data_IF_065559213770
#
_entry.id   IF_065559213770
#
_cell.length_a   1.000
_cell.length_b   1.000
_cell.length_c   1.000
_cell.angle_alpha   90.00
_cell.angle_beta   90.00
_cell.angle_gamma   90.00
#
_symmetry.space_group_name_H-M   'P 1'
#
loop_
_entity.id
_entity.type
_entity.pdbx_description
1 polymer ?
#
# COMPACT_ATOMS: atom_id res chain seq x y z
N UNK A 1 44.14 14.74 -26.25
CA UNK A 1 43.41 14.45 -24.94
C UNK A 1 42.35 14.73 -25.39
N UNK A 2 41.48 13.35 -24.98
CA UNK A 2 39.99 13.42 -24.42
C UNK A 2 39.46 11.92 -24.47
N UNK A 3 39.62 11.12 -23.36
CA UNK A 3 38.78 9.90 -22.51
C UNK A 3 37.30 10.42 -23.36
N UNK A 4 36.14 9.72 -23.96
CA UNK A 4 34.97 9.68 -24.15
C UNK A 4 34.68 8.63 -23.09
N UNK A 5 34.10 8.78 -22.16
CA UNK A 5 33.94 7.96 -20.72
C UNK A 5 32.46 7.14 -22.05
N UNK A 6 32.57 5.91 -21.61
CA UNK A 6 30.99 5.04 -22.16
C UNK A 6 30.25 5.14 -20.96
N UNK A 7 28.87 5.93 -21.03
CA UNK A 7 27.83 5.63 -19.58
C UNK A 7 27.88 4.38 -19.38
N UNK A 8 27.58 3.60 -18.11
CA UNK A 8 27.26 2.07 -18.10
C UNK A 8 25.55 2.09 -18.51
N UNK A 9 25.49 0.71 -19.68
CA UNK A 9 23.61 0.74 -19.64
C UNK A 9 23.32 0.93 -18.50
N UNK A 10 22.15 1.10 -18.28
CA UNK A 10 20.89 0.74 -17.52
C UNK A 10 20.42 -0.84 -17.80
N UNK A 11 20.63 -1.47 -16.51
CA UNK A 11 19.84 -2.39 -16.07
C UNK A 11 18.79 -2.30 -16.75
N UNK A 12 18.35 -3.58 -17.96
CA UNK A 12 17.17 -3.57 -18.83
C UNK A 12 16.17 -4.58 -17.76
N UNK A 13 15.23 -3.64 -17.41
CA UNK A 13 13.95 -4.28 -16.38
C UNK A 13 13.54 -5.46 -17.18
N UNK A 14 13.96 -6.43 -17.84
CA UNK A 14 13.58 -7.83 -17.86
C UNK A 14 11.98 -7.96 -17.20
N UNK A 15 10.94 -8.08 -18.04
CA UNK A 15 9.00 -7.98 -17.74
C UNK A 15 9.00 -9.22 -17.30
N UNK A 16 10.14 -9.95 -17.26
CA UNK A 16 9.75 -11.47 -17.17
C UNK A 16 10.63 -12.56 -15.60
N UNK A 17 10.15 -12.03 -14.97
CA UNK A 17 10.25 -12.89 -13.81
C UNK A 17 9.42 -11.64 -12.41
N UNK A 18 8.13 -11.83 -12.62
CA UNK A 18 7.25 -11.28 -11.23
C UNK A 18 6.95 -12.15 -11.01
N UNK A 19 7.71 -12.62 -9.92
CA UNK A 19 7.26 -13.97 -8.91
C UNK A 19 5.68 -14.14 -8.86
N UNK A 20 5.01 -15.35 -9.56
CA UNK A 20 3.50 -15.70 -9.18
C UNK A 20 3.25 -15.59 -7.76
N UNK A 21 4.14 -15.50 -7.06
CA UNK A 21 3.51 -15.47 -5.54
C UNK A 21 3.46 -13.87 -4.80
N UNK A 22 3.98 -13.15 -5.66
CA UNK A 22 3.98 -11.62 -5.47
C UNK A 22 2.78 -11.03 -4.72
N UNK A 23 1.75 -12.00 -4.34
CA UNK A 23 0.12 -11.86 -3.54
C UNK A 23 0.20 -11.78 -2.36
N UNK A 24 1.31 -12.56 -1.93
CA UNK A 24 1.85 -13.27 0.19
C UNK A 24 3.02 -12.43 0.50
N UNK A 25 3.65 -11.22 -0.47
CA UNK A 25 4.92 -10.77 -0.09
C UNK A 25 4.40 -10.09 1.58
N UNK A 26 4.80 -10.36 2.83
CA UNK A 26 4.99 -9.49 3.44
C UNK A 26 6.32 -9.09 3.55
N UNK A 27 6.58 -7.61 3.96
CA UNK A 27 7.77 -7.40 3.06
C UNK A 27 8.71 -6.66 4.94
N UNK A 28 9.35 -6.76 5.63
CA UNK A 28 10.18 -6.93 6.48
C UNK A 28 11.10 -6.18 6.37
N UNK A 29 11.47 -4.94 7.65
CA UNK A 29 12.43 -4.17 7.60
C UNK A 29 13.21 -4.43 9.06
N UNK A 30 13.89 -3.30 9.89
CA UNK A 30 14.51 -3.35 11.03
C UNK A 30 13.55 -2.70 12.12
N UNK A 31 12.42 -2.32 12.03
CA UNK A 31 11.13 -1.81 12.52
C UNK A 31 9.70 -2.35 12.23
N UNK A 32 9.42 -2.71 11.19
CA UNK A 32 8.29 -3.02 10.68
C UNK A 32 8.26 -3.95 9.95
N UNK A 33 7.08 -5.16 9.57
CA UNK A 33 6.70 -5.72 9.30
C UNK A 33 5.46 -4.84 8.46
N UNK A 34 5.49 -5.58 7.11
CA UNK A 34 3.64 -5.17 6.20
C UNK A 34 3.51 -6.18 5.58
N UNK A 35 2.44 -6.44 5.83
CA UNK A 35 1.24 -7.80 5.61
C UNK A 35 0.08 -7.62 4.62
N UNK A 36 -0.16 -8.34 3.60
CA UNK A 36 -1.55 -8.16 3.37
C UNK A 36 -2.95 -7.64 4.09
N UNK A 37 -3.20 -6.77 3.53
CA UNK A 37 -4.94 -6.17 4.66
C UNK A 37 -5.66 -7.35 4.77
N UNK A 38 -6.27 -7.21 6.00
CA UNK A 38 -7.25 -8.86 6.55
C UNK A 38 -8.48 -7.55 6.91
N UNK A 39 -9.57 -8.18 6.86
CA UNK A 39 -11.23 -7.38 7.13
C UNK A 39 -10.81 -7.00 8.98
N UNK A 40 -10.11 -7.60 9.64
CA UNK A 40 -9.98 -7.30 10.83
C UNK A 40 -9.11 -5.70 11.36
N UNK A 41 -8.02 -4.95 10.27
CA UNK A 41 -7.83 -4.03 10.17
C UNK A 41 -8.51 -2.86 9.77
N UNK A 42 -9.84 -3.05 9.24
CA UNK A 42 -10.57 -2.19 9.14
C UNK A 42 -11.07 -0.87 10.33
N UNK A 43 -11.07 -1.76 11.88
CA UNK A 43 -10.71 -1.08 12.83
C UNK A 43 -10.07 0.14 12.99
N UNK A 44 -8.64 -0.41 12.64
CA UNK A 44 -7.57 0.24 12.70
C UNK A 44 -7.30 1.45 12.31
N UNK A 45 -7.82 1.06 10.41
CA UNK A 45 -7.94 2.15 9.86
C UNK A 45 -8.93 3.29 9.77
N UNK A 46 -9.64 2.95 10.36
CA UNK A 46 -11.13 3.68 10.88
C UNK A 46 -10.26 4.54 12.03
N UNK A 47 -9.69 4.22 12.55
CA UNK A 47 -8.74 5.04 13.81
C UNK A 47 -8.43 5.98 13.39
N UNK A 48 -7.35 5.54 12.33
CA UNK A 48 -6.23 6.54 11.57
C UNK A 48 -7.12 7.60 10.49
N UNK A 49 -8.19 7.00 9.45
CA UNK A 49 -9.39 8.32 9.03
C UNK A 49 -9.79 9.08 10.33
N UNK A 50 -9.86 9.25 11.26
CA UNK A 50 -10.48 9.87 12.65
C UNK A 50 -9.28 10.88 12.77
N UNK A 51 -7.80 10.58 12.57
CA UNK A 51 -6.64 11.45 13.08
C UNK A 51 -6.63 12.33 11.84
N UNK A 52 -6.55 11.92 10.57
CA UNK A 52 -6.53 12.80 9.39
C UNK A 52 -6.88 14.58 10.23
N UNK A 53 -5.41 15.27 9.47
CA UNK A 53 -5.53 16.12 9.74
C UNK A 53 -5.91 17.53 8.68
N UNK A 54 -6.13 18.72 8.90
CA UNK A 54 -6.43 19.24 7.59
C UNK A 54 -5.60 19.80 6.64
N UNK A 55 -4.64 18.93 6.62
CA UNK A 55 -3.86 18.96 5.24
C UNK A 55 -4.48 17.94 4.22
N UNK A 56 -5.01 16.83 4.74
CA UNK A 56 -5.46 15.20 3.67
C UNK A 56 -6.79 16.95 2.94
N UNK A 57 -6.97 16.17 1.71
CA UNK A 57 -8.04 16.97 0.93
C UNK A 57 -9.45 16.06 1.65
N UNK A 58 -9.93 16.96 1.22
CA UNK A 58 -11.87 16.67 2.13
C UNK A 58 -12.31 15.53 1.95
N UNK A 59 -12.03 14.74 0.35
CA UNK A 59 -12.66 13.38 -0.36
C UNK A 59 -11.74 12.48 0.55
N UNK A 60 -10.96 12.98 1.51
CA UNK A 60 -9.85 11.95 1.63
C UNK A 60 -10.32 12.22 4.12
N UNK A 61 -10.97 13.00 3.95
CA UNK A 61 -11.46 12.61 5.48
C UNK A 61 -12.68 12.08 5.73
N UNK A 62 -13.27 11.42 7.06
CA UNK A 62 -14.48 11.51 7.56
C UNK A 62 -15.25 12.78 6.91
N UNK A 63 -16.56 12.39 6.44
CA UNK A 63 -17.46 13.50 6.13
C UNK A 63 -18.17 13.82 6.86
N UNK A 64 -19.24 14.52 7.55
CA UNK A 64 -20.26 14.55 8.40
C UNK A 64 -21.07 13.69 8.56
N UNK A 65 -21.18 12.80 8.01
CA UNK A 65 -21.99 11.60 8.52
C UNK A 65 -20.93 10.34 9.09
N UNK A 66 -20.10 10.42 9.09
CA UNK A 66 -18.66 9.38 9.69
C UNK A 66 -18.30 8.68 8.71
N UNK A 67 -18.12 8.57 7.27
CA UNK A 67 -17.91 7.55 6.17
C UNK A 67 -16.43 8.06 5.87
N UNK A 68 -15.48 6.90 5.93
CA UNK A 68 -15.66 5.68 5.51
C UNK A 68 -16.46 5.16 7.06
N UNK A 69 -16.88 4.17 6.87
CA UNK A 69 -17.23 3.07 8.44
C UNK A 69 -16.86 2.15 8.46
N UNK A 70 -16.12 1.92 9.21
CA UNK A 70 -15.72 0.26 9.49
C UNK A 70 -16.32 -0.72 8.79
N UNK A 71 -17.65 -0.85 8.15
CA UNK A 71 -18.42 -1.71 7.64
C UNK A 71 -17.94 -1.54 6.03
N UNK A 72 -17.75 0.03 5.25
CA UNK A 72 -17.30 0.15 3.95
C UNK A 72 -15.59 -0.08 4.14
N UNK A 73 -15.19 0.18 4.96
CA UNK A 73 -13.28 -0.18 4.85
C UNK A 73 -13.38 -1.61 4.57
N UNK A 74 -14.22 -2.51 5.70
CA UNK A 74 -14.26 -4.18 5.46
C UNK A 74 -14.24 -4.55 3.83
N UNK A 75 -15.42 -3.83 3.54
CA UNK A 75 -15.91 -3.90 2.32
C UNK A 75 -14.88 -3.73 1.07
N UNK A 76 -13.83 -2.54 1.33
CA UNK A 76 -13.21 -2.59 0.75
C UNK A 76 -12.19 -3.01 0.48
N UNK A 77 -11.44 -3.75 2.16
CA UNK A 77 -10.14 -4.66 2.07
C UNK A 77 -10.60 -5.97 0.95
N UNK A 78 -12.27 -6.27 1.55
CA UNK A 78 -12.57 -7.22 0.36
C UNK A 78 -12.38 -7.61 -1.06
N UNK A 79 -12.72 -6.70 -1.65
CA UNK A 79 -12.90 -5.51 -2.89
C UNK A 79 -11.99 -5.48 -3.13
N UNK A 80 -10.40 -5.49 -2.70
CA UNK A 80 -9.07 -5.13 -2.90
C UNK A 80 -8.80 -6.40 -3.27
N UNK A 81 -8.97 -6.68 -4.58
CA UNK A 81 -8.19 -7.84 -5.51
C UNK A 81 -6.51 -7.69 -5.27
N UNK A 82 -5.53 -8.69 -4.33
CA UNK A 82 -4.06 -8.87 -4.95
C UNK A 82 -3.42 -8.22 -5.86
N UNK A 83 -4.40 -8.97 -7.07
CA UNK A 83 -4.07 -8.90 -8.99
C UNK A 83 -4.30 -7.28 -9.38
N UNK A 84 -4.77 -6.63 -8.45
CA UNK A 84 -5.71 -5.33 -9.36
C UNK A 84 -4.43 -4.12 -9.32
N UNK A 85 -4.12 -3.75 -7.97
CA UNK A 85 -3.22 -2.81 -7.59
C UNK A 85 -1.74 -3.31 -6.54
N UNK A 86 -0.48 -2.31 -6.37
CA UNK A 86 -0.03 -2.70 -5.40
C UNK A 86 -0.74 -2.76 -4.26
N UNK A 87 -1.38 -3.83 -3.49
CA UNK A 87 -1.83 -4.17 -2.67
C UNK A 87 -1.61 -3.27 -1.00
N UNK A 88 -2.40 -2.39 -0.75
CA UNK A 88 -2.03 -1.18 0.85
C UNK A 88 -1.97 -2.79 1.66
N UNK A 89 -0.58 -2.34 2.19
CA UNK A 89 -0.32 -3.09 3.52
C UNK A 89 -0.32 -2.79 4.74
N UNK A 90 -0.80 -4.13 5.90
CA UNK A 90 -1.01 -3.31 6.77
C UNK A 90 0.88 -3.64 7.94
N UNK A 91 0.50 -2.37 8.72
CA UNK A 91 1.97 -3.07 9.94
C UNK A 91 1.71 -3.56 10.93
N UNK A 92 2.65 -4.82 10.86
CA UNK A 92 2.30 -5.42 11.88
C UNK A 92 3.52 -5.39 13.14
N UNK A 93 3.79 -5.48 14.35
CA UNK A 93 4.85 -5.50 15.50
C UNK A 93 4.62 -6.87 15.97
#
# INVERSE_FOLDING_TARGET
>A
MSRRIAAPSAPGWDDDVMPEDAHAMTLTTERLLLRPQEVRDAYVFRQLWAERDERVPVHRRLDAEGHPTVAEIADDIRQESPRARPGLLTVAL
#
